data_IF_797448031085
#
_entry.id   IF_797448031085
#
_cell.length_a   1.000
_cell.length_b   1.000
_cell.length_c   1.000
_cell.angle_alpha   90.00
_cell.angle_beta   90.00
_cell.angle_gamma   90.00
#
_symmetry.space_group_name_H-M   'P 1'
#
loop_
_entity.id
_entity.type
_entity.pdbx_description
1 polymer ?
#
# COMPACT_ATOMS: atom_id res chain seq x y z
N UNK A 1 -17.92 -13.90 23.43
CA UNK A 1 -17.70 -14.08 21.76
C UNK A 1 -19.40 -13.66 21.03
N UNK A 2 -19.14 -13.25 19.87
CA UNK A 2 -20.02 -12.91 19.19
C UNK A 2 -19.97 -13.58 17.50
N UNK A 3 -20.64 -15.10 17.32
CA UNK A 3 -20.70 -15.59 16.28
C UNK A 3 -21.29 -14.02 14.98
N UNK A 4 -20.29 -14.86 14.09
CA UNK A 4 -21.09 -14.58 12.48
C UNK A 4 -21.09 -15.65 12.01
N UNK A 5 -22.49 -15.83 11.73
CA UNK A 5 -22.30 -17.43 10.82
C UNK A 5 -21.89 -17.23 9.32
N UNK A 6 -22.30 -15.86 8.65
CA UNK A 6 -22.03 -15.43 7.17
C UNK A 6 -20.66 -15.42 6.87
N UNK A 7 -19.66 -15.64 8.04
CA UNK A 7 -18.34 -15.46 7.62
C UNK A 7 -17.54 -16.06 8.39
N UNK A 8 -18.27 -17.39 9.04
CA UNK A 8 -18.01 -18.61 9.59
C UNK A 8 -16.35 -18.35 10.38
N UNK A 9 -17.32 -17.13 11.53
CA UNK A 9 -16.42 -16.33 12.85
C UNK A 9 -16.68 -15.92 13.98
N UNK A 10 -15.61 -16.42 14.96
CA UNK A 10 -16.20 -15.68 16.62
C UNK A 10 -15.68 -14.62 16.82
N UNK A 11 -16.03 -13.50 17.09
CA UNK A 11 -15.83 -12.42 17.46
C UNK A 11 -15.52 -12.19 18.84
N UNK A 12 -14.36 -11.99 19.39
CA UNK A 12 -14.03 -11.48 20.70
C UNK A 12 -14.70 -9.68 20.72
N UNK A 13 -15.64 -9.58 21.74
CA UNK A 13 -16.55 -8.44 22.28
C UNK A 13 -15.56 -7.58 23.24
N UNK A 14 -14.56 -7.93 23.66
CA UNK A 14 -14.00 -7.17 24.79
C UNK A 14 -12.05 -6.90 23.95
N UNK A 15 -11.73 -8.02 23.63
CA UNK A 15 -10.43 -8.72 23.47
C UNK A 15 -9.59 -8.21 22.05
N UNK A 16 -10.56 -8.18 21.12
CA UNK A 16 -10.50 -8.22 19.53
C UNK A 16 -10.03 -9.23 19.02
N UNK A 17 -10.03 -10.43 19.62
CA UNK A 17 -9.54 -11.31 19.09
C UNK A 17 -10.77 -11.82 18.31
N UNK A 18 -10.39 -12.34 17.04
CA UNK A 18 -11.09 -12.76 16.12
C UNK A 18 -10.77 -14.02 15.58
N UNK A 19 -11.80 -15.50 15.91
CA UNK A 19 -10.97 -16.82 15.01
C UNK A 19 -11.66 -17.13 13.81
N UNK A 20 -11.20 -17.03 12.79
CA UNK A 20 -12.48 -17.91 11.92
C UNK A 20 -11.98 -18.77 11.15
N UNK A 21 -12.85 -19.74 10.49
CA UNK A 21 -12.49 -21.00 10.08
C UNK A 21 -11.65 -20.89 8.83
N UNK A 22 -10.58 -21.58 8.81
CA UNK A 22 -9.33 -21.98 8.50
C UNK A 22 -8.21 -21.26 9.18
N UNK A 23 -8.01 -20.56 9.87
CA UNK A 23 -7.20 -20.23 10.77
C UNK A 23 -6.00 -21.18 11.46
N UNK A 24 -5.10 -21.04 11.38
CA UNK A 24 -4.15 -22.02 12.21
C UNK A 24 -4.11 -21.53 13.15
N UNK A 25 -4.43 -22.38 14.70
CA UNK A 25 -4.10 -22.08 15.53
C UNK A 25 -3.46 -23.17 16.38
N UNK A 26 -2.51 -22.81 17.59
CA UNK A 26 -2.11 -24.12 18.34
C UNK A 26 -2.94 -24.30 19.62
N UNK A 27 -3.27 -25.61 19.91
CA UNK A 27 -3.97 -26.40 21.13
C UNK A 27 -3.43 -27.31 21.46
N UNK A 28 -4.06 -27.27 22.90
CA UNK A 28 -3.96 -28.70 23.57
C UNK A 28 -4.70 -29.36 23.95
N UNK A 29 -4.88 -30.77 23.58
CA UNK A 29 -5.51 -31.94 23.72
C UNK A 29 -5.86 -31.92 25.55
N UNK A 30 -7.22 -31.95 25.74
CA UNK A 30 -7.70 -32.05 27.39
C UNK A 30 -7.91 -32.93 27.53
N UNK A 31 -9.15 -33.44 27.10
CA UNK A 31 -9.66 -34.84 27.48
C UNK A 31 -9.95 -35.36 25.86
N UNK A 32 -10.37 -36.88 25.61
CA UNK A 32 -11.02 -37.55 25.28
C UNK A 32 -11.93 -38.42 25.50
N UNK A 33 -12.52 -38.70 24.92
CA UNK A 33 -13.85 -39.95 24.99
C UNK A 33 -13.64 -40.58 23.52
N UNK A 34 -12.85 -41.97 23.92
CA UNK A 34 -12.13 -42.48 22.73
C UNK A 34 -13.12 -43.50 21.90
N UNK A 35 -14.33 -43.92 22.71
CA UNK A 35 -15.38 -44.90 22.31
C UNK A 35 -16.39 -43.84 21.40
N UNK A 36 -17.06 -42.49 21.43
CA UNK A 36 -17.75 -41.66 20.78
C UNK A 36 -16.75 -40.40 19.81
N UNK A 37 -15.41 -40.25 19.93
CA UNK A 37 -14.75 -39.58 19.31
C UNK A 37 -14.62 -38.25 19.50
N UNK A 38 -15.19 -37.81 20.51
CA UNK A 38 -15.01 -36.69 21.21
C UNK A 38 -14.06 -36.30 21.61
N UNK A 39 -13.30 -35.00 21.63
CA UNK A 39 -12.38 -34.58 22.07
C UNK A 39 -12.37 -32.88 22.34
N UNK A 40 -11.91 -32.56 23.74
CA UNK A 40 -11.44 -31.19 24.04
C UNK A 40 -10.25 -30.96 24.04
N UNK A 41 -9.90 -29.55 23.40
CA UNK A 41 -9.09 -28.56 23.32
C UNK A 41 -9.05 -27.44 24.06
N UNK A 42 -8.04 -26.85 24.06
CA UNK A 42 -7.55 -25.52 24.84
C UNK A 42 -7.20 -25.15 23.97
N UNK A 43 -7.21 -23.43 23.68
CA UNK A 43 -6.44 -22.73 22.96
C UNK A 43 -5.24 -22.08 23.76
N UNK A 44 -3.63 -22.02 23.34
CA UNK A 44 -2.89 -21.42 23.59
C UNK A 44 -2.33 -20.45 23.20
N UNK A 45 -2.39 -19.95 24.37
CA UNK A 45 -2.06 -17.76 24.36
C UNK A 45 -1.22 -17.35 23.47
N UNK A 46 -0.42 -18.07 22.97
CA UNK A 46 0.59 -17.83 21.92
C UNK A 46 0.22 -17.65 20.36
N UNK A 47 -1.08 -18.11 20.48
CA UNK A 47 -1.54 -18.50 18.98
C UNK A 47 -3.16 -17.46 18.98
N UNK A 48 -2.47 -16.45 19.27
CA UNK A 48 -3.75 -15.75 18.43
C UNK A 48 -4.09 -15.86 17.16
N UNK A 49 -5.30 -16.14 16.31
CA UNK A 49 -5.51 -16.16 14.71
C UNK A 49 -4.77 -15.17 14.55
N UNK A 50 -3.67 -16.20 13.99
CA UNK A 50 -3.17 -15.14 12.49
C UNK A 50 -3.59 -14.41 11.69
N UNK A 51 -5.21 -14.24 11.63
CA UNK A 51 -6.07 -13.91 10.87
C UNK A 51 -6.26 -12.50 11.04
N UNK A 52 -5.87 -11.73 12.69
CA UNK A 52 -6.01 -10.36 12.24
C UNK A 52 -5.58 -9.15 11.23
N UNK A 53 -3.79 -9.78 10.76
CA UNK A 53 -4.08 -8.91 9.61
C UNK A 53 -4.84 -9.72 8.58
N UNK A 54 -5.51 -8.59 7.97
CA UNK A 54 -6.23 -9.09 6.81
C UNK A 54 -5.11 -8.84 5.37
N UNK A 55 -4.58 -10.17 5.03
CA UNK A 55 -3.71 -10.10 3.75
C UNK A 55 -4.87 -10.24 3.04
N UNK A 56 -6.29 -9.96 3.17
CA UNK A 56 -6.55 -9.35 1.74
C UNK A 56 -5.59 -8.34 0.85
N UNK A 57 -4.40 -8.41 0.49
CA UNK A 57 -3.91 -7.94 -0.49
C UNK A 57 -4.95 -8.16 -1.52
N UNK A 58 -5.51 -7.47 -2.20
CA UNK A 58 -6.43 -7.50 -3.10
C UNK A 58 -5.16 -8.00 -4.15
N UNK A 59 -5.37 -9.20 -4.40
CA UNK A 59 -4.78 -9.46 -5.69
C UNK A 59 -5.46 -8.90 -7.09
N UNK A 60 -4.34 -7.40 -7.16
CA UNK A 60 -4.73 -6.13 -8.37
C UNK A 60 -5.12 -7.28 -9.14
N UNK A 61 -5.59 -7.71 -10.15
CA UNK A 61 -5.72 -7.78 -11.25
C UNK A 61 -4.79 -6.95 -12.06
N UNK A 62 -3.87 -6.77 -11.93
CA UNK A 62 -3.01 -5.78 -13.46
C UNK A 62 -3.75 -5.86 -14.33
N UNK A 63 -4.56 -4.84 -14.73
CA UNK A 63 -5.21 -4.71 -15.81
C UNK A 63 -4.26 -3.72 -16.24
N UNK A 64 -3.71 -4.40 -17.77
CA UNK A 64 -1.95 -3.44 -17.54
C UNK A 64 -2.48 -2.39 -18.30
N UNK A 65 -3.89 -1.66 -18.49
CA UNK A 65 -4.91 -0.64 -19.10
C UNK A 65 -4.62 0.61 -17.81
N UNK A 66 -4.29 0.90 -16.74
CA UNK A 66 -4.61 1.86 -16.12
C UNK A 66 -3.51 2.23 -14.90
N UNK A 67 -2.92 3.09 -14.55
CA UNK A 67 -1.76 3.78 -13.84
C UNK A 67 -0.09 4.05 -14.36
N UNK A 68 0.62 3.88 -14.86
CA UNK A 68 1.51 4.28 -14.80
C UNK A 68 1.59 5.60 -14.20
N UNK A 69 0.87 6.21 -13.19
CA UNK A 69 1.25 7.64 -12.61
C UNK A 69 3.24 7.77 -13.09
N UNK A 70 3.33 8.63 -13.76
CA UNK A 70 4.55 8.86 -14.27
C UNK A 70 4.79 10.16 -13.76
N UNK A 71 5.88 10.41 -12.66
CA UNK A 71 6.16 11.72 -12.01
C UNK A 71 5.84 12.70 -13.62
N UNK A 72 5.17 13.52 -12.73
CA UNK A 72 4.80 14.77 -13.81
C UNK A 72 5.99 15.35 -13.56
N UNK A 73 6.95 15.30 -14.95
CA UNK A 73 8.00 15.49 -15.11
C UNK A 73 7.36 17.40 -15.71
N UNK A 74 8.19 18.52 -14.46
CA UNK A 74 7.80 20.01 -14.68
C UNK A 74 7.22 20.05 -16.38
N UNK A 75 6.57 21.03 -16.38
CA UNK A 75 6.14 21.01 -17.65
C UNK A 75 6.82 22.25 -18.36
N UNK A 76 8.18 21.97 -18.70
CA UNK A 76 9.27 23.34 -19.23
C UNK A 76 8.57 23.96 -20.41
N UNK A 77 8.51 25.44 -19.42
CA UNK A 77 7.67 26.60 -19.53
C UNK A 77 7.98 26.21 -21.72
N UNK A 78 6.29 26.34 -22.32
CA UNK A 78 6.74 26.32 -23.60
C UNK A 78 7.89 27.54 -24.50
N UNK A 79 7.94 26.67 -25.61
CA UNK A 79 8.64 27.59 -26.20
C UNK A 79 7.66 28.85 -26.44
N UNK A 80 6.33 29.17 -26.56
CA UNK A 80 5.46 30.01 -26.57
C UNK A 80 5.64 30.91 -25.81
N UNK A 81 5.60 30.42 -24.06
CA UNK A 81 5.88 31.11 -22.82
C UNK A 81 7.38 31.61 -22.97
N UNK A 82 8.32 31.23 -23.37
CA UNK A 82 9.41 31.61 -23.68
C UNK A 82 9.81 32.85 -24.33
N UNK A 83 8.98 32.85 -25.41
CA UNK A 83 8.47 34.04 -26.33
C UNK A 83 7.97 35.25 -25.83
N UNK A 84 7.00 35.03 -25.03
CA UNK A 84 6.03 36.16 -24.28
C UNK A 84 7.11 36.06 -23.33
N UNK A 85 7.75 35.97 -22.62
CA UNK A 85 8.89 36.23 -21.93
C UNK A 85 10.27 37.03 -22.16
N UNK A 86 10.17 36.62 -23.58
CA UNK A 86 11.71 37.27 -24.33
C UNK A 86 10.23 39.05 -24.52
N UNK A 87 9.51 38.92 -25.76
CA UNK A 87 8.59 40.19 -25.66
C UNK A 87 8.60 40.87 -24.29
N UNK A 88 8.21 40.63 -23.31
CA UNK A 88 7.80 41.52 -22.37
C UNK A 88 9.43 42.05 -21.84
N UNK A 89 10.04 41.38 -21.84
CA UNK A 89 11.87 41.79 -21.87
C UNK A 89 12.05 42.91 -22.74
N UNK A 90 11.57 42.65 -23.58
CA UNK A 90 11.94 43.44 -24.71
C UNK A 90 11.07 45.31 -24.62
N UNK A 91 9.80 44.85 -24.01
CA UNK A 91 8.69 45.76 -23.86
C UNK A 91 9.22 47.21 -22.72
N UNK A 92 10.08 46.67 -21.72
CA UNK A 92 10.37 47.06 -20.59
C UNK A 92 12.46 47.49 -20.59
N UNK A 93 12.19 48.25 -21.46
CA UNK A 93 13.37 48.27 -22.19
C UNK A 93 15.11 48.47 -21.65
N UNK A 94 15.53 46.95 -20.86
CA UNK A 94 16.54 47.11 -20.44
C UNK A 94 17.37 45.93 -21.08
N UNK A 95 17.99 46.67 -22.03
CA UNK A 95 19.18 45.88 -22.39
C UNK A 95 20.55 44.77 -21.28
N UNK A 96 20.02 43.78 -20.85
CA UNK A 96 21.07 43.24 -20.19
C UNK A 96 21.89 42.52 -20.61
N UNK A 97 23.29 42.70 -20.46
CA UNK A 97 24.28 42.03 -20.69
C UNK A 97 24.70 41.07 -20.76
N UNK A 98 25.74 40.85 -21.85
CA UNK A 98 26.59 39.47 -21.86
C UNK A 98 26.89 38.68 -20.72
N UNK A 99 26.61 37.21 -21.02
CA UNK A 99 27.40 36.35 -20.21
C UNK A 99 27.80 35.40 -20.73
N UNK A 100 28.97 35.23 -21.63
CA UNK A 100 29.81 34.20 -22.01
C UNK A 100 29.62 32.74 -21.33
N UNK A 101 28.82 31.83 -20.74
CA UNK A 101 29.06 30.78 -20.43
C UNK A 101 30.35 30.26 -21.06
N UNK A 102 31.22 30.64 -20.69
CA UNK A 102 32.65 29.36 -20.38
C UNK A 102 32.29 28.47 -19.53
N UNK A 103 32.35 27.27 -19.34
CA UNK A 103 33.09 25.91 -18.71
C UNK A 103 31.87 24.97 -18.69
N UNK A 104 31.80 24.26 -19.47
CA UNK A 104 32.15 22.77 -18.64
C UNK A 104 32.73 21.85 -20.08
N UNK A 105 33.84 21.47 -20.06
CA UNK A 105 34.50 20.23 -20.83
C UNK A 105 33.63 18.48 -21.25
N UNK A 106 33.46 18.61 -22.65
CA UNK A 106 33.79 16.95 -22.94
C UNK A 106 34.42 16.08 -22.30
N UNK A 107 33.88 14.78 -21.76
CA UNK A 107 34.38 13.82 -21.30
C UNK A 107 34.00 12.43 -22.81
N UNK A 108 34.59 11.72 -22.84
CA UNK A 108 34.94 11.23 -23.68
C UNK A 108 34.15 9.64 -23.39
#
# INVERSE_FOLDING_TARGET
YIHDEDRHQLRGRNNGITYRLGDRVTVVLREVTPITGGMLFEVSDSAAPAGSKATSTPRARTDPSKTTKRPKKAKGKSRASRRQQRNAVDSTGKKGANTKNKGRPKRK
#
